data_IF_058253616538
#
_entry.id   IF_058253616538
#
_cell.length_a   1.000
_cell.length_b   1.000
_cell.length_c   1.000
_cell.angle_alpha   90.00
_cell.angle_beta   90.00
_cell.angle_gamma   90.00
#
_symmetry.space_group_name_H-M   'P 1'
#
loop_
_entity.id
_entity.type
_entity.pdbx_description
1 polymer ?
2 polymer ?
3 non-polymer ?
4 water ?
#
loop_
_entity_poly.entity_id
_entity_poly.type
_entity_poly.pdbx_seq_one_letter_code
_entity_poly.pdbx_strand_id
2 'polydeoxyribonucleotide' '(DT)(DC)(DA)(DA)(DG)(DG)(DG)(DT)(DC)(DC)(DG)(DG)(DA)(DC)(DC)(DC)(DT)' ?
#
# COMPACT_ATOMS: atom_id res chain seq x y z
N UNK A 26 6.25 5.56 -22.49
CA UNK A 26 6.78 6.83 -21.93
C UNK A 26 8.07 6.53 -21.15
N UNK A 27 9.19 7.14 -21.55
CA UNK A 27 10.47 6.85 -20.88
C UNK A 27 10.40 7.44 -19.46
N UNK A 28 9.82 6.68 -18.53
CA UNK A 28 9.61 7.21 -17.17
C UNK A 28 10.49 6.47 -16.17
N UNK A 29 10.85 7.14 -15.08
CA UNK A 29 11.60 6.44 -14.01
C UNK A 29 10.69 6.47 -12.77
N UNK A 30 10.17 5.31 -12.37
CA UNK A 30 9.23 5.27 -11.23
C UNK A 30 9.91 4.53 -10.08
N UNK A 31 9.70 5.00 -8.85
CA UNK A 31 10.30 4.34 -7.67
C UNK A 31 9.18 3.86 -6.74
N UNK A 32 9.34 2.65 -6.21
CA UNK A 32 8.36 2.12 -5.24
C UNK A 32 9.12 1.99 -3.92
N UNK A 33 8.57 2.57 -2.86
CA UNK A 33 9.21 2.48 -1.52
C UNK A 33 8.34 1.58 -0.65
N UNK A 34 8.86 0.41 -0.29
CA UNK A 34 8.12 -0.56 0.55
C UNK A 34 8.86 -0.69 1.87
N UNK A 35 8.27 -0.16 2.94
CA UNK A 35 8.90 -0.21 4.27
C UNK A 35 8.79 -1.64 4.81
N UNK A 36 9.82 -2.10 5.50
CA UNK A 36 9.81 -3.47 6.08
C UNK A 36 8.95 -3.49 7.36
N UNK A 37 8.11 -4.51 7.52
CA UNK A 37 7.31 -4.68 8.76
C UNK A 37 7.00 -3.32 9.40
N UNK A 38 6.20 -2.48 8.73
CA UNK A 38 5.99 -1.08 9.20
C UNK A 38 5.41 -1.03 10.61
N UNK A 39 4.26 -1.65 10.82
CA UNK A 39 3.60 -1.55 12.14
C UNK A 39 4.63 -1.97 13.19
N UNK A 40 5.32 -3.07 12.93
CA UNK A 40 6.31 -3.59 13.89
C UNK A 40 7.49 -2.64 14.06
N UNK A 41 7.99 -2.08 12.96
CA UNK A 41 9.15 -1.16 13.03
C UNK A 41 8.78 0.03 13.91
N UNK A 42 7.56 0.54 13.77
CA UNK A 42 7.09 1.69 14.59
C UNK A 42 7.02 1.25 16.06
N UNK A 43 6.53 0.04 16.32
CA UNK A 43 6.39 -0.45 17.72
C UNK A 43 7.78 -0.64 18.33
N UNK A 44 8.73 -1.14 17.54
CA UNK A 44 10.10 -1.36 18.05
C UNK A 44 10.74 0.01 18.35
N UNK A 45 10.43 1.01 17.53
CA UNK A 45 10.97 2.37 17.79
C UNK A 45 10.30 2.91 19.05
N UNK A 46 9.02 2.58 19.26
CA UNK A 46 8.27 3.12 20.43
C UNK A 46 8.79 2.49 21.73
N UNK A 47 9.06 1.20 21.72
CA UNK A 47 9.65 0.56 22.93
C UNK A 47 11.00 -0.05 22.56
N UNK A 48 12.11 0.68 22.75
CA UNK A 48 13.42 0.15 22.41
C UNK A 48 13.54 -1.28 22.86
N UNK A 49 13.16 -1.55 24.11
CA UNK A 49 13.33 -2.92 24.65
C UNK A 49 12.86 -3.94 23.61
N UNK A 50 11.80 -3.63 22.87
CA UNK A 50 11.23 -4.61 21.91
C UNK A 50 12.28 -4.95 20.84
N UNK A 51 13.42 -4.26 20.84
CA UNK A 51 14.44 -4.50 19.78
C UNK A 51 15.11 -5.85 20.01
N UNK A 52 15.47 -6.54 18.94
CA UNK A 52 16.16 -7.86 19.03
C UNK A 52 15.27 -8.82 19.82
N UNK A 53 13.96 -8.74 19.63
CA UNK A 53 13.02 -9.68 20.28
C UNK A 53 11.86 -9.94 19.34
N UNK A 54 11.35 -11.19 19.24
CA UNK A 54 10.30 -11.48 18.29
C UNK A 54 9.08 -10.64 18.63
N UNK A 55 8.63 -9.80 17.72
CA UNK A 55 7.50 -8.88 18.00
C UNK A 55 6.39 -9.08 16.97
N UNK A 56 5.16 -9.17 17.42
CA UNK A 56 4.01 -9.33 16.51
C UNK A 56 2.99 -8.26 16.78
N UNK A 57 2.37 -7.73 15.73
CA UNK A 57 1.29 -6.73 15.93
C UNK A 57 -0.06 -7.46 15.85
N UNK A 58 -0.78 -7.51 16.97
CA UNK A 58 -2.06 -8.26 17.02
C UNK A 58 -3.25 -7.35 16.70
N UNK A 59 -4.14 -7.82 15.84
CA UNK A 59 -5.38 -7.07 15.54
C UNK A 59 -6.50 -8.07 15.74
N UNK A 60 -7.31 -7.90 16.79
CA UNK A 60 -8.37 -8.89 17.12
C UNK A 60 -7.70 -10.26 17.36
N UNK A 61 -8.00 -11.25 16.53
CA UNK A 61 -7.48 -12.61 16.73
C UNK A 61 -6.35 -12.90 15.77
N UNK A 62 -5.85 -11.88 15.10
CA UNK A 62 -4.84 -12.14 14.05
C UNK A 62 -3.54 -11.39 14.30
N UNK A 63 -2.44 -11.94 13.80
CA UNK A 63 -1.13 -11.22 13.86
C UNK A 63 -0.96 -10.59 12.47
N UNK A 64 -1.24 -9.30 12.33
CA UNK A 64 -1.22 -8.67 10.97
C UNK A 64 0.23 -8.52 10.51
N UNK A 65 1.15 -8.18 11.42
CA UNK A 65 2.55 -7.96 11.04
C UNK A 65 3.44 -8.56 12.10
N UNK A 66 4.67 -8.92 11.73
CA UNK A 66 5.64 -9.47 12.70
C UNK A 66 7.04 -8.98 12.29
N UNK A 67 7.98 -8.95 13.24
CA UNK A 67 9.37 -8.55 12.89
C UNK A 67 10.06 -9.73 12.22
N UNK A 68 11.19 -9.48 11.57
CA UNK A 68 11.88 -10.55 10.81
C UNK A 68 12.29 -11.65 11.80
N UNK A 69 12.58 -11.28 13.04
CA UNK A 69 13.01 -12.27 14.06
C UNK A 69 11.87 -13.26 14.28
N UNK A 70 10.65 -12.76 14.42
CA UNK A 70 9.47 -13.65 14.59
C UNK A 70 9.21 -14.43 13.31
N UNK A 71 9.37 -13.78 12.16
CA UNK A 71 9.20 -14.48 10.87
C UNK A 71 10.21 -15.63 10.83
N UNK A 72 11.44 -15.35 11.28
CA UNK A 72 12.50 -16.38 11.28
C UNK A 72 12.04 -17.55 12.14
N UNK A 73 11.53 -17.26 13.34
CA UNK A 73 11.13 -18.33 14.29
C UNK A 73 9.87 -19.03 13.76
N UNK A 74 9.09 -18.37 12.92
CA UNK A 74 7.93 -19.05 12.30
C UNK A 74 6.70 -18.19 12.12
N UNK A 75 6.66 -17.00 12.73
CA UNK A 75 5.42 -16.17 12.68
C UNK A 75 5.19 -15.66 11.25
N UNK A 76 3.93 -15.69 10.80
CA UNK A 76 3.60 -15.26 9.42
C UNK A 76 2.49 -14.21 9.46
N UNK A 77 2.27 -13.53 8.33
CA UNK A 77 1.25 -12.44 8.28
C UNK A 77 -0.16 -13.03 8.34
N UNK A 78 -1.05 -12.39 9.09
CA UNK A 78 -2.46 -12.86 9.19
C UNK A 78 -2.48 -14.30 9.73
N UNK A 79 -1.84 -14.53 10.88
CA UNK A 79 -1.85 -15.87 11.52
C UNK A 79 -2.59 -15.80 12.86
N UNK A 80 -3.31 -16.85 13.22
CA UNK A 80 -3.97 -16.90 14.55
C UNK A 80 -2.91 -16.57 15.62
N UNK A 81 -3.25 -15.66 16.53
CA UNK A 81 -2.27 -15.20 17.57
C UNK A 81 -1.77 -16.39 18.40
N UNK A 82 -2.67 -17.27 18.82
CA UNK A 82 -2.29 -18.41 19.69
C UNK A 82 -1.34 -19.37 18.96
N UNK A 83 -1.63 -19.71 17.70
CA UNK A 83 -0.75 -20.61 16.92
C UNK A 83 0.64 -19.98 16.88
N UNK A 84 0.67 -18.67 16.70
CA UNK A 84 1.96 -17.96 16.64
C UNK A 84 2.68 -18.06 17.98
N UNK A 85 1.98 -17.79 19.08
CA UNK A 85 2.69 -17.78 20.38
C UNK A 85 3.16 -19.20 20.71
N UNK A 86 2.62 -20.21 20.02
CA UNK A 86 3.13 -21.59 20.23
C UNK A 86 4.38 -21.80 19.37
N UNK A 87 4.31 -21.44 18.09
CA UNK A 87 5.47 -21.59 17.19
C UNK A 87 6.61 -20.69 17.71
N UNK A 88 6.25 -19.56 18.33
CA UNK A 88 7.26 -18.62 18.85
C UNK A 88 6.87 -18.21 20.27
N UNK A 89 7.15 -19.04 21.29
CA UNK A 89 6.74 -18.73 22.65
C UNK A 89 7.29 -17.40 23.15
N UNK A 90 8.26 -16.85 22.46
CA UNK A 90 8.90 -15.58 22.90
C UNK A 90 8.22 -14.38 22.22
N UNK A 91 7.11 -14.62 21.51
CA UNK A 91 6.48 -13.53 20.72
C UNK A 91 5.78 -12.49 21.60
N UNK A 92 6.38 -11.30 21.74
CA UNK A 92 5.67 -10.21 22.46
C UNK A 92 4.67 -9.64 21.45
N UNK A 93 3.40 -9.50 21.84
CA UNK A 93 2.36 -9.08 20.86
C UNK A 93 1.75 -7.74 21.28
N UNK A 94 2.22 -6.63 20.72
CA UNK A 94 1.60 -5.32 21.03
C UNK A 94 0.35 -5.15 20.13
N UNK A 95 -0.76 -4.70 20.72
CA UNK A 95 -2.02 -4.55 19.93
C UNK A 95 -1.87 -3.40 18.93
N UNK A 96 -2.44 -3.56 17.75
CA UNK A 96 -2.33 -2.51 16.71
C UNK A 96 -3.67 -2.26 16.04
N UNK A 97 -4.75 -2.29 16.83
CA UNK A 97 -6.08 -1.98 16.28
C UNK A 97 -6.20 -0.45 16.16
N UNK A 98 -5.42 0.28 16.95
CA UNK A 98 -5.40 1.75 16.80
C UNK A 98 -4.27 2.10 15.85
N UNK A 99 -4.61 2.58 14.65
CA UNK A 99 -3.59 2.83 13.61
C UNK A 99 -3.13 4.28 13.63
N UNK A 100 -3.35 5.00 14.73
CA UNK A 100 -3.02 6.45 14.75
C UNK A 100 -1.53 6.67 14.61
N UNK A 101 -0.71 5.95 15.36
CA UNK A 101 0.76 6.20 15.33
C UNK A 101 1.34 5.69 13.99
N UNK A 102 0.79 4.60 13.49
CA UNK A 102 1.24 4.08 12.17
C UNK A 102 0.92 5.13 11.11
N UNK A 103 -0.28 5.70 11.18
CA UNK A 103 -0.71 6.69 10.17
C UNK A 103 0.20 7.91 10.25
N UNK A 104 0.59 8.29 11.46
CA UNK A 104 1.43 9.50 11.62
C UNK A 104 2.77 9.28 10.93
N UNK A 105 3.39 8.13 11.18
CA UNK A 105 4.70 7.82 10.57
C UNK A 105 4.54 7.67 9.06
N UNK A 106 3.40 7.13 8.63
CA UNK A 106 3.16 6.95 7.19
C UNK A 106 3.25 8.31 6.50
N UNK A 107 2.59 9.32 7.06
CA UNK A 107 2.57 10.64 6.38
C UNK A 107 3.95 11.28 6.54
N UNK A 108 4.66 10.98 7.62
CA UNK A 108 6.04 11.51 7.76
C UNK A 108 6.92 10.96 6.62
N UNK A 109 6.78 9.68 6.29
CA UNK A 109 7.55 9.06 5.17
C UNK A 109 7.14 9.70 3.84
N UNK A 110 5.83 9.84 3.61
CA UNK A 110 5.34 10.43 2.34
C UNK A 110 5.82 11.86 2.24
N UNK A 111 5.87 12.56 3.36
CA UNK A 111 6.29 13.99 3.35
C UNK A 111 7.78 14.10 3.02
N UNK A 112 8.61 13.23 3.59
CA UNK A 112 10.05 13.23 3.27
C UNK A 112 10.21 13.00 1.76
N UNK A 113 9.48 12.03 1.23
CA UNK A 113 9.59 11.69 -0.21
C UNK A 113 9.10 12.87 -1.06
N UNK A 114 8.07 13.57 -0.60
CA UNK A 114 7.50 14.71 -1.34
C UNK A 114 8.53 15.84 -1.44
N UNK A 115 9.38 15.97 -0.43
CA UNK A 115 10.46 16.99 -0.46
C UNK A 115 11.43 16.64 -1.59
N UNK A 116 11.65 15.36 -1.84
CA UNK A 116 12.48 14.96 -3.02
C UNK A 116 11.73 15.34 -4.29
N UNK A 117 10.50 14.86 -4.47
CA UNK A 117 9.67 15.25 -5.63
C UNK A 117 8.20 15.32 -5.21
N UNK A 118 7.45 16.35 -5.63
CA UNK A 118 6.08 16.51 -5.15
C UNK A 118 5.08 15.41 -5.39
N UNK A 119 5.13 14.79 -6.57
CA UNK A 119 4.08 13.78 -6.91
C UNK A 119 4.43 12.45 -6.23
N UNK A 120 3.73 12.15 -5.14
CA UNK A 120 3.94 10.88 -4.42
C UNK A 120 2.58 10.20 -4.27
N UNK A 121 2.48 8.96 -4.74
CA UNK A 121 1.22 8.19 -4.60
C UNK A 121 1.37 7.24 -3.41
N UNK A 122 0.33 7.16 -2.59
CA UNK A 122 0.35 6.27 -1.42
C UNK A 122 -0.47 5.01 -1.71
N UNK A 123 0.07 3.84 -1.37
CA UNK A 123 -0.70 2.57 -1.48
C UNK A 123 -0.64 1.97 -0.08
N UNK A 124 -1.71 2.10 0.69
CA UNK A 124 -1.66 1.66 2.08
C UNK A 124 -0.84 2.64 2.88
N UNK A 125 -0.22 2.18 3.96
CA UNK A 125 0.57 3.08 4.84
C UNK A 125 2.04 2.74 4.74
N UNK A 126 2.36 1.63 4.07
CA UNK A 126 3.77 1.16 4.01
C UNK A 126 4.38 1.40 2.62
N UNK A 127 3.56 1.75 1.64
CA UNK A 127 4.08 1.85 0.25
C UNK A 127 3.87 3.25 -0.35
N UNK A 128 4.85 3.70 -1.13
CA UNK A 128 4.75 5.01 -1.80
C UNK A 128 5.35 4.90 -3.21
N UNK A 129 4.78 5.59 -4.18
CA UNK A 129 5.32 5.61 -5.55
C UNK A 129 5.75 7.05 -5.83
N UNK A 130 6.86 7.23 -6.52
CA UNK A 130 7.32 8.60 -6.90
C UNK A 130 7.83 8.57 -8.35
N UNK A 131 7.48 9.57 -9.15
CA UNK A 131 8.03 9.67 -10.53
C UNK A 131 9.30 10.50 -10.49
N UNK A 132 10.44 9.89 -10.77
CA UNK A 132 11.74 10.59 -10.67
C UNK A 132 12.18 11.07 -12.05
N UNK A 133 11.30 11.00 -13.04
CA UNK A 133 11.72 11.33 -14.43
C UNK A 133 12.31 12.72 -14.50
N UNK A 134 11.60 13.72 -13.98
CA UNK A 134 12.08 15.12 -14.06
C UNK A 134 13.39 15.25 -13.28
N UNK A 135 13.42 14.70 -12.07
CA UNK A 135 14.65 14.78 -11.23
C UNK A 135 15.79 14.13 -12.00
N UNK A 136 15.54 12.96 -12.56
CA UNK A 136 16.62 12.24 -13.29
C UNK A 136 17.13 13.15 -14.41
N UNK A 137 16.23 13.78 -15.16
CA UNK A 137 16.65 14.61 -16.31
C UNK A 137 17.50 15.80 -15.84
N UNK A 138 17.09 16.47 -14.75
CA UNK A 138 17.84 17.66 -14.30
C UNK A 138 19.25 17.24 -13.90
N UNK A 139 19.35 16.11 -13.21
CA UNK A 139 20.68 15.65 -12.75
C UNK A 139 21.50 15.28 -13.99
N UNK A 140 20.84 14.67 -14.98
CA UNK A 140 21.57 14.21 -16.19
C UNK A 140 22.01 15.41 -17.04
N UNK A 141 21.29 16.52 -16.96
CA UNK A 141 21.69 17.73 -17.72
C UNK A 141 22.82 18.44 -16.96
N UNK A 142 22.78 18.39 -15.63
CA UNK A 142 23.82 19.06 -14.80
C UNK A 142 25.08 18.20 -14.80
N UNK A 143 25.08 17.16 -15.63
CA UNK A 143 26.26 16.25 -15.68
C UNK A 143 27.01 16.48 -16.99
N UNK A 144 28.24 15.99 -17.06
CA UNK A 144 29.02 16.11 -18.32
C UNK A 144 29.28 14.69 -18.85
N UNK A 145 29.15 14.48 -20.16
CA UNK A 145 29.36 13.13 -20.74
C UNK A 145 30.78 12.64 -20.42
N UNK A 146 31.65 13.56 -20.01
CA UNK A 146 33.05 13.18 -19.67
C UNK A 146 33.04 12.41 -18.34
N UNK A 147 31.87 12.27 -17.71
CA UNK A 147 31.76 11.51 -16.43
C UNK A 147 30.71 10.41 -16.55
N UNK A 148 30.24 10.11 -17.76
CA UNK A 148 29.17 9.09 -17.95
C UNK A 148 29.69 7.70 -17.55
N UNK A 149 30.95 7.40 -17.82
CA UNK A 149 31.50 6.05 -17.54
C UNK A 149 31.49 5.79 -16.04
N UNK A 150 31.04 6.77 -15.25
CA UNK A 150 31.05 6.63 -13.77
C UNK A 150 29.63 6.62 -13.20
N UNK A 151 28.60 6.88 -14.02
CA UNK A 151 27.23 6.76 -13.46
C UNK A 151 27.13 5.31 -12.97
N UNK A 152 27.05 5.11 -11.66
CA UNK A 152 27.07 3.74 -11.10
C UNK A 152 25.75 3.41 -10.45
N UNK A 153 25.43 2.12 -10.34
CA UNK A 153 24.11 1.72 -9.81
C UNK A 153 24.18 1.62 -8.27
N UNK A 154 23.15 2.12 -7.60
CA UNK A 154 23.07 1.94 -6.15
C UNK A 154 22.09 0.79 -5.92
N UNK A 155 22.60 -0.35 -5.49
CA UNK A 155 21.73 -1.50 -5.19
C UNK A 155 21.85 -2.60 -6.21
N UNK A 156 20.95 -3.58 -6.13
CA UNK A 156 21.00 -4.74 -7.03
C UNK A 156 20.37 -4.46 -8.39
N UNK A 157 20.84 -5.17 -9.43
CA UNK A 157 20.21 -5.06 -10.77
C UNK A 157 19.47 -6.38 -10.97
N UNK A 158 18.22 -6.34 -11.45
CA UNK A 158 17.40 -7.58 -11.56
C UNK A 158 17.99 -8.49 -12.64
N UNK A 159 18.09 -9.79 -12.34
CA UNK A 159 18.59 -10.81 -13.31
C UNK A 159 20.07 -10.55 -13.61
N UNK A 160 20.80 -9.92 -12.69
CA UNK A 160 22.24 -9.61 -12.89
C UNK A 160 22.44 -9.10 -14.30
N UNK A 161 21.48 -8.34 -14.80
CA UNK A 161 21.56 -7.86 -16.21
C UNK A 161 22.77 -6.93 -16.34
N UNK A 162 23.45 -7.02 -17.47
CA UNK A 162 24.63 -6.16 -17.72
C UNK A 162 24.15 -4.72 -17.94
N UNK A 163 24.87 -3.76 -17.39
CA UNK A 163 24.52 -2.34 -17.62
C UNK A 163 25.18 -1.88 -18.92
N UNK A 164 24.47 -1.15 -19.77
CA UNK A 164 25.07 -0.58 -20.99
C UNK A 164 25.08 0.94 -20.80
N UNK A 165 26.23 1.52 -20.46
CA UNK A 165 26.28 2.97 -20.18
C UNK A 165 26.08 3.75 -21.49
N UNK A 166 25.77 3.06 -22.57
CA UNK A 166 25.50 3.72 -23.88
C UNK A 166 23.98 3.84 -24.09
N UNK A 167 23.18 2.96 -23.48
CA UNK A 167 21.71 3.05 -23.59
C UNK A 167 21.19 4.11 -22.60
N UNK A 168 20.57 5.16 -23.12
CA UNK A 168 20.08 6.27 -22.26
C UNK A 168 19.13 5.73 -21.20
N UNK A 169 18.28 4.77 -21.57
CA UNK A 169 17.29 4.22 -20.62
C UNK A 169 18.04 3.67 -19.39
N UNK A 170 19.13 2.94 -19.63
CA UNK A 170 19.89 2.33 -18.52
C UNK A 170 20.40 3.46 -17.60
N UNK A 171 20.93 4.52 -18.19
CA UNK A 171 21.51 5.65 -17.41
C UNK A 171 20.42 6.28 -16.53
N UNK A 172 19.25 6.53 -17.13
CA UNK A 172 18.15 7.19 -16.38
C UNK A 172 17.75 6.32 -15.18
N UNK A 173 17.68 5.01 -15.38
CA UNK A 173 17.24 4.10 -14.28
C UNK A 173 18.34 4.02 -13.23
N UNK A 174 19.60 4.11 -13.65
CA UNK A 174 20.73 4.09 -12.70
C UNK A 174 20.68 5.35 -11.83
N UNK A 175 20.31 6.49 -12.42
CA UNK A 175 20.17 7.73 -11.63
C UNK A 175 19.04 7.54 -10.61
N UNK A 176 17.95 6.92 -11.03
CA UNK A 176 16.84 6.64 -10.11
C UNK A 176 17.30 5.75 -8.97
N UNK A 177 18.17 4.80 -9.27
CA UNK A 177 18.73 3.91 -8.22
C UNK A 177 19.42 4.77 -7.15
N UNK A 178 20.16 5.77 -7.58
CA UNK A 178 20.90 6.65 -6.63
C UNK A 178 19.92 7.49 -5.81
N UNK A 179 18.89 8.04 -6.45
CA UNK A 179 17.89 8.88 -5.74
C UNK A 179 17.14 8.00 -4.73
N UNK A 180 16.93 6.73 -5.09
CA UNK A 180 16.23 5.79 -4.18
C UNK A 180 17.10 5.48 -2.97
N UNK A 181 18.39 5.31 -3.20
CA UNK A 181 19.31 5.10 -2.07
C UNK A 181 19.33 6.34 -1.18
N UNK A 182 19.26 7.51 -1.80
CA UNK A 182 19.23 8.78 -1.03
C UNK A 182 17.95 8.80 -0.19
N UNK A 183 16.83 8.47 -0.82
CA UNK A 183 15.53 8.49 -0.12
C UNK A 183 15.57 7.50 1.06
N UNK A 184 16.16 6.33 0.85
CA UNK A 184 16.15 5.29 1.90
C UNK A 184 17.05 5.75 3.06
N UNK A 185 18.20 6.33 2.75
CA UNK A 185 19.14 6.76 3.81
C UNK A 185 18.49 7.89 4.61
N UNK A 186 17.74 8.74 3.93
CA UNK A 186 17.04 9.86 4.61
C UNK A 186 15.96 9.30 5.53
N UNK A 187 15.26 8.27 5.08
CA UNK A 187 14.16 7.68 5.89
C UNK A 187 14.75 7.06 7.15
N UNK A 188 15.96 6.52 7.06
CA UNK A 188 16.62 5.94 8.26
C UNK A 188 17.21 7.05 9.13
N UNK A 189 17.88 8.02 8.51
CA UNK A 189 18.58 9.07 9.29
C UNK A 189 17.57 10.01 9.95
N UNK A 190 16.42 10.20 9.33
CA UNK A 190 15.48 11.22 9.85
C UNK A 190 14.29 10.57 10.58
N UNK A 191 13.91 9.35 10.21
CA UNK A 191 12.72 8.71 10.81
C UNK A 191 13.08 7.34 11.41
N UNK A 192 14.33 6.90 11.25
CA UNK A 192 14.78 5.63 11.83
C UNK A 192 14.07 4.45 11.22
N UNK A 193 13.70 4.56 9.95
CA UNK A 193 12.89 3.49 9.31
C UNK A 193 13.70 2.80 8.21
N UNK A 194 13.59 1.47 8.15
CA UNK A 194 14.27 0.69 7.10
C UNK A 194 13.23 0.34 6.06
N UNK A 195 13.65 0.28 4.81
CA UNK A 195 12.70 -0.04 3.73
C UNK A 195 13.37 -0.54 2.47
N UNK A 196 12.57 -1.06 1.56
CA UNK A 196 13.07 -1.57 0.27
C UNK A 196 12.63 -0.61 -0.85
N UNK A 197 13.38 -0.57 -1.95
CA UNK A 197 13.02 0.29 -3.09
C UNK A 197 13.11 -0.47 -4.42
N UNK A 198 12.34 -0.01 -5.40
CA UNK A 198 12.33 -0.64 -6.73
C UNK A 198 12.20 0.41 -7.80
N UNK A 199 13.15 0.45 -8.73
CA UNK A 199 13.15 1.49 -9.79
C UNK A 199 12.87 0.82 -11.15
N UNK A 200 11.92 1.36 -11.89
CA UNK A 200 11.56 0.79 -13.21
C UNK A 200 10.89 1.83 -14.09
N UNK A 201 10.33 1.41 -15.21
CA UNK A 201 9.68 2.32 -16.19
C UNK A 201 8.20 2.53 -15.86
N UNK A 202 7.63 1.67 -15.01
CA UNK A 202 6.18 1.79 -14.65
C UNK A 202 5.97 1.37 -13.19
N UNK A 203 4.79 1.66 -12.66
CA UNK A 203 4.49 1.37 -11.24
C UNK A 203 4.42 -0.14 -11.00
N UNK A 204 3.85 -0.89 -11.93
CA UNK A 204 3.73 -2.37 -11.78
C UNK A 204 5.13 -2.97 -11.68
N UNK A 205 6.01 -2.62 -12.60
CA UNK A 205 7.37 -3.20 -12.59
C UNK A 205 8.14 -2.75 -11.35
N UNK A 206 7.93 -1.52 -10.89
CA UNK A 206 8.63 -1.00 -9.70
C UNK A 206 8.18 -1.74 -8.44
N UNK A 207 6.87 -1.95 -8.32
CA UNK A 207 6.33 -2.68 -7.15
C UNK A 207 6.81 -4.13 -7.20
N UNK A 208 6.89 -4.70 -8.40
CA UNK A 208 7.26 -6.13 -8.54
C UNK A 208 8.77 -6.32 -8.30
N UNK A 209 9.58 -5.31 -8.57
CA UNK A 209 11.06 -5.44 -8.42
C UNK A 209 11.48 -5.00 -7.01
N UNK A 210 10.61 -4.30 -6.29
CA UNK A 210 10.97 -3.76 -4.95
C UNK A 210 11.24 -4.89 -3.95
N UNK A 211 10.66 -6.07 -4.18
CA UNK A 211 10.79 -7.17 -3.21
C UNK A 211 11.67 -8.33 -3.65
N UNK A 212 12.42 -8.19 -4.74
CA UNK A 212 13.36 -9.27 -5.15
C UNK A 212 14.37 -9.47 -4.00
N UNK A 213 14.91 -8.39 -3.44
CA UNK A 213 15.78 -8.50 -2.24
C UNK A 213 14.97 -7.81 -1.15
N UNK A 214 14.35 -8.59 -0.26
CA UNK A 214 13.35 -8.01 0.69
C UNK A 214 13.89 -7.36 1.96
N UNK A 215 14.94 -7.82 2.65
CA UNK A 215 15.34 -7.12 3.87
C UNK A 215 16.16 -5.84 3.66
N UNK A 216 15.53 -4.67 3.69
CA UNK A 216 16.23 -3.36 3.61
C UNK A 216 17.21 -3.31 2.43
N UNK A 217 16.69 -3.56 1.22
CA UNK A 217 17.54 -3.56 0.01
C UNK A 217 16.78 -2.90 -1.15
N UNK A 218 17.45 -2.67 -2.26
CA UNK A 218 16.82 -2.01 -3.43
C UNK A 218 17.26 -2.70 -4.73
N UNK A 219 16.38 -2.74 -5.72
CA UNK A 219 16.66 -3.42 -7.00
C UNK A 219 16.18 -2.55 -8.13
N UNK A 220 16.92 -2.53 -9.24
CA UNK A 220 16.50 -1.78 -10.45
C UNK A 220 16.21 -2.79 -11.57
N UNK A 221 15.17 -2.54 -12.36
CA UNK A 221 14.83 -3.44 -13.49
C UNK A 221 15.24 -2.75 -14.78
N UNK A 222 16.24 -3.30 -15.45
CA UNK A 222 16.64 -2.76 -16.77
C UNK A 222 15.63 -3.30 -17.80
N UNK A 223 15.32 -2.55 -18.87
CA UNK A 223 14.27 -2.95 -19.79
C UNK A 223 14.29 -4.36 -20.38
N UNK A 224 15.48 -4.91 -20.60
CA UNK A 224 15.61 -6.24 -21.26
C UNK A 224 15.32 -7.38 -20.28
N UNK A 225 14.84 -7.08 -19.07
CA UNK A 225 14.63 -8.15 -18.07
C UNK A 225 13.16 -8.15 -17.58
N UNK A 226 12.30 -7.34 -18.18
CA UNK A 226 10.87 -7.22 -17.78
C UNK A 226 10.17 -8.58 -17.88
N UNK A 227 10.42 -9.33 -18.95
CA UNK A 227 9.72 -10.61 -19.17
C UNK A 227 10.13 -11.64 -18.10
N UNK A 228 11.39 -11.62 -17.69
CA UNK A 228 11.86 -12.55 -16.63
C UNK A 228 11.05 -12.29 -15.35
N UNK A 229 10.84 -11.03 -15.01
CA UNK A 229 10.09 -10.67 -13.78
C UNK A 229 8.61 -11.05 -13.93
N UNK A 230 8.04 -10.79 -15.09
CA UNK A 230 6.59 -11.08 -15.30
C UNK A 230 6.38 -12.60 -15.27
N UNK A 231 7.36 -13.37 -15.75
CA UNK A 231 7.21 -14.84 -15.82
C UNK A 231 7.72 -15.45 -14.51
N UNK A 232 8.36 -14.64 -13.67
CA UNK A 232 8.83 -15.11 -12.34
C UNK A 232 7.61 -15.41 -11.48
N UNK A 233 6.52 -14.70 -11.72
CA UNK A 233 5.29 -14.88 -10.90
C UNK A 233 4.71 -16.26 -11.20
N UNK A 234 4.08 -16.88 -10.21
CA UNK A 234 3.54 -18.25 -10.36
C UNK A 234 2.01 -18.19 -10.38
N UNK A 235 1.45 -17.12 -9.84
CA UNK A 235 -0.03 -16.95 -9.83
C UNK A 235 -0.35 -15.57 -10.40
N UNK A 236 -1.43 -15.49 -11.18
CA UNK A 236 -1.79 -14.21 -11.84
C UNK A 236 -2.23 -13.21 -10.77
N UNK A 237 -2.63 -13.69 -9.59
CA UNK A 237 -3.11 -12.80 -8.50
C UNK A 237 -1.93 -12.01 -7.95
N UNK A 238 -0.73 -12.50 -8.19
CA UNK A 238 0.49 -11.80 -7.73
C UNK A 238 0.67 -10.51 -8.56
N UNK A 239 -0.02 -10.42 -9.69
CA UNK A 239 0.03 -9.18 -10.51
C UNK A 239 -0.78 -8.09 -9.81
N UNK A 240 -0.16 -6.96 -9.44
CA UNK A 240 -0.89 -5.87 -8.83
C UNK A 240 -1.97 -5.37 -9.77
N UNK A 241 -3.22 -5.41 -9.34
CA UNK A 241 -4.33 -5.01 -10.21
C UNK A 241 -5.30 -6.16 -10.43
N UNK A 242 -4.85 -7.38 -10.21
CA UNK A 242 -5.73 -8.56 -10.36
C UNK A 242 -6.00 -9.13 -8.96
N UNK A 243 -7.26 -9.05 -8.51
CA UNK A 243 -7.63 -9.55 -7.18
C UNK A 243 -8.44 -10.83 -7.27
N UNK A 244 -9.18 -11.16 -6.22
CA UNK A 244 -9.93 -12.43 -6.14
C UNK A 244 -10.92 -12.56 -7.27
N UNK A 245 -11.78 -11.56 -7.44
CA UNK A 245 -12.85 -11.68 -8.45
C UNK A 245 -12.24 -11.88 -9.84
N UNK A 246 -11.32 -11.01 -10.24
CA UNK A 246 -10.78 -11.09 -11.60
C UNK A 246 -10.06 -12.41 -11.78
N UNK A 247 -9.34 -12.86 -10.76
CA UNK A 247 -8.56 -14.11 -10.86
C UNK A 247 -9.50 -15.31 -11.01
N UNK A 248 -10.59 -15.33 -10.24
CA UNK A 248 -11.56 -16.44 -10.34
C UNK A 248 -12.11 -16.48 -11.77
N UNK A 249 -12.46 -15.33 -12.31
CA UNK A 249 -12.99 -15.27 -13.69
C UNK A 249 -11.94 -15.87 -14.63
N UNK A 250 -10.68 -15.49 -14.45
CA UNK A 250 -9.61 -15.95 -15.37
C UNK A 250 -9.40 -17.46 -15.20
N UNK A 251 -9.44 -17.95 -13.98
CA UNK A 251 -9.19 -19.40 -13.72
C UNK A 251 -10.30 -20.20 -14.39
N UNK A 252 -11.51 -19.64 -14.44
CA UNK A 252 -12.64 -20.36 -15.04
C UNK A 252 -12.48 -20.40 -16.55
N UNK A 253 -11.89 -19.36 -17.12
CA UNK A 253 -11.62 -19.38 -18.58
C UNK A 253 -10.42 -20.29 -18.85
N UNK A 254 -9.70 -20.69 -17.80
CA UNK A 254 -8.55 -21.60 -17.95
C UNK A 254 -7.23 -20.89 -17.83
N UNK A 255 -7.25 -19.59 -17.56
CA UNK A 255 -6.01 -18.78 -17.45
C UNK A 255 -5.44 -18.90 -16.04
N UNK A 256 -4.29 -19.55 -15.89
CA UNK A 256 -3.65 -19.72 -14.56
C UNK A 256 -2.20 -19.23 -14.63
N UNK A 257 -1.70 -18.97 -15.84
CA UNK A 257 -0.31 -18.49 -16.01
C UNK A 257 -0.30 -17.08 -16.59
N UNK A 258 0.81 -16.37 -16.45
CA UNK A 258 0.94 -15.04 -17.07
C UNK A 258 0.96 -15.25 -18.59
N UNK A 259 1.65 -16.29 -19.04
CA UNK A 259 1.71 -16.59 -20.50
C UNK A 259 0.29 -16.94 -20.96
N UNK A 260 -0.48 -17.61 -20.11
CA UNK A 260 -1.88 -17.94 -20.46
C UNK A 260 -2.64 -16.63 -20.72
N UNK A 261 -2.52 -15.66 -19.82
CA UNK A 261 -3.22 -14.36 -19.97
C UNK A 261 -2.67 -13.63 -21.20
N UNK A 262 -1.35 -13.68 -21.39
CA UNK A 262 -0.71 -13.00 -22.53
C UNK A 262 -1.16 -13.65 -23.85
N UNK A 263 -1.38 -14.95 -23.86
CA UNK A 263 -1.70 -15.68 -25.11
C UNK A 263 -3.19 -15.88 -25.29
N UNK A 264 -3.99 -15.50 -24.30
CA UNK A 264 -5.47 -15.69 -24.38
C UNK A 264 -6.04 -14.71 -25.39
N UNK A 265 -7.21 -15.06 -25.93
CA UNK A 265 -7.83 -14.21 -26.97
C UNK A 265 -8.37 -12.92 -26.35
N UNK A 266 -7.92 -11.75 -26.84
CA UNK A 266 -8.40 -10.49 -26.30
C UNK A 266 -9.91 -10.43 -26.39
N UNK A 267 -10.44 -10.90 -27.51
CA UNK A 267 -11.90 -10.79 -27.73
C UNK A 267 -12.68 -11.50 -26.63
N UNK A 268 -12.37 -12.77 -26.37
CA UNK A 268 -13.18 -13.53 -25.38
C UNK A 268 -13.06 -12.85 -24.02
N UNK A 269 -11.87 -12.34 -23.71
CA UNK A 269 -11.63 -11.70 -22.39
C UNK A 269 -12.48 -10.42 -22.31
N UNK A 270 -12.51 -9.63 -23.38
CA UNK A 270 -13.35 -8.41 -23.40
C UNK A 270 -14.82 -8.81 -23.20
N UNK A 271 -15.22 -9.93 -23.78
CA UNK A 271 -16.64 -10.39 -23.69
C UNK A 271 -16.99 -10.83 -22.27
N UNK A 272 -16.07 -11.50 -21.58
CA UNK A 272 -16.40 -12.07 -20.26
C UNK A 272 -15.99 -11.15 -19.11
N UNK A 273 -15.16 -10.13 -19.37
CA UNK A 273 -14.66 -9.32 -18.23
C UNK A 273 -14.95 -7.83 -18.47
N UNK A 274 -15.21 -7.46 -19.71
CA UNK A 274 -15.39 -6.03 -20.01
C UNK A 274 -14.18 -5.51 -20.76
N UNK A 275 -14.38 -4.54 -21.64
CA UNK A 275 -13.28 -4.00 -22.47
C UNK A 275 -12.22 -3.35 -21.56
N UNK A 276 -12.63 -2.65 -20.51
CA UNK A 276 -11.66 -1.93 -19.66
C UNK A 276 -10.74 -2.92 -18.94
N UNK A 277 -11.33 -3.80 -18.15
CA UNK A 277 -10.50 -4.74 -17.34
C UNK A 277 -9.65 -5.60 -18.28
N UNK A 278 -10.25 -6.13 -19.34
CA UNK A 278 -9.50 -7.06 -20.22
C UNK A 278 -8.26 -6.38 -20.78
N UNK A 279 -8.41 -5.18 -21.32
CA UNK A 279 -7.26 -4.52 -21.98
C UNK A 279 -6.18 -4.23 -20.94
N UNK A 280 -6.57 -3.68 -19.78
CA UNK A 280 -5.58 -3.31 -18.74
C UNK A 280 -4.90 -4.58 -18.19
N UNK A 281 -5.64 -5.64 -17.91
CA UNK A 281 -5.02 -6.84 -17.26
C UNK A 281 -4.08 -7.57 -18.25
N UNK A 282 -4.43 -7.56 -19.54
CA UNK A 282 -3.55 -8.21 -20.53
C UNK A 282 -2.27 -7.37 -20.70
N UNK A 283 -2.41 -6.05 -20.66
CA UNK A 283 -1.21 -5.19 -20.74
C UNK A 283 -0.32 -5.49 -19.53
N UNK A 284 -0.92 -5.69 -18.36
CA UNK A 284 -0.15 -5.98 -17.12
C UNK A 284 0.58 -7.33 -17.30
N UNK A 285 -0.05 -8.29 -17.98
CA UNK A 285 0.58 -9.61 -18.23
C UNK A 285 1.86 -9.42 -19.07
N UNK A 286 1.92 -8.36 -19.86
CA UNK A 286 3.14 -8.07 -20.65
C UNK A 286 4.03 -7.07 -19.90
N UNK A 287 3.67 -6.76 -18.66
CA UNK A 287 4.44 -5.79 -17.86
C UNK A 287 4.22 -4.37 -18.35
N UNK A 288 3.03 -4.11 -18.90
CA UNK A 288 2.74 -2.77 -19.46
C UNK A 288 1.75 -2.05 -18.54
N UNK A 289 2.12 -0.85 -18.09
CA UNK A 289 1.26 -0.03 -17.21
C UNK A 289 1.55 1.44 -17.48
N UNK A 290 0.60 2.14 -18.11
CA UNK A 290 0.77 3.57 -18.42
C UNK A 290 0.15 4.38 -17.27
N UNK A 291 -0.24 3.71 -16.19
CA UNK A 291 -0.90 4.41 -15.06
C UNK A 291 -0.02 5.55 -14.57
N UNK A 292 -0.56 6.77 -14.51
CA UNK A 292 0.21 7.89 -14.02
C UNK A 292 0.42 7.86 -12.52
N UNK A 293 1.60 8.27 -12.07
CA UNK A 293 1.83 8.36 -10.59
C UNK A 293 0.98 9.55 -10.13
N UNK A 294 0.07 9.33 -9.18
CA UNK A 294 -0.86 10.41 -8.77
C UNK A 294 -0.37 11.08 -7.48
N UNK A 295 -0.71 12.35 -7.28
CA UNK A 295 -0.39 13.02 -5.99
C UNK A 295 -1.56 12.71 -5.06
N UNK A 296 -1.35 11.80 -4.12
CA UNK A 296 -2.42 11.40 -3.18
C UNK A 296 -2.80 12.60 -2.32
N UNK A 297 -1.80 13.40 -1.97
CA UNK A 297 -2.04 14.61 -1.16
C UNK A 297 -2.74 14.32 0.13
N UNK A 298 -3.58 15.25 0.60
CA UNK A 298 -4.29 15.06 1.86
C UNK A 298 -5.31 13.95 1.77
N UNK A 299 -5.58 13.26 2.90
CA UNK A 299 -6.57 12.20 2.92
C UNK A 299 -7.94 12.68 2.48
N UNK A 300 -8.71 11.81 1.83
CA UNK A 300 -10.04 12.20 1.32
C UNK A 300 -11.14 11.56 2.19
N UNK A 301 -10.76 10.75 3.17
CA UNK A 301 -11.74 10.04 4.02
C UNK A 301 -11.11 9.67 5.36
N UNK A 302 -11.90 9.67 6.43
CA UNK A 302 -11.41 9.29 7.77
C UNK A 302 -12.40 8.31 8.31
N UNK A 303 -11.99 7.06 8.49
CA UNK A 303 -13.01 6.04 8.90
C UNK A 303 -12.55 5.28 10.14
N UNK A 304 -13.50 4.69 10.85
CA UNK A 304 -13.18 3.85 12.03
C UNK A 304 -14.22 2.71 12.04
N UNK A 305 -13.79 1.51 12.39
CA UNK A 305 -14.71 0.36 12.37
C UNK A 305 -14.40 -0.59 13.54
N UNK A 306 -15.27 -1.58 13.76
CA UNK A 306 -14.97 -2.61 14.78
C UNK A 306 -15.54 -3.92 14.29
N UNK A 307 -14.77 -5.00 14.42
CA UNK A 307 -15.23 -6.32 13.95
C UNK A 307 -15.80 -7.10 15.15
N UNK A 308 -16.86 -7.86 14.94
CA UNK A 308 -17.49 -8.58 16.08
C UNK A 308 -18.14 -9.86 15.60
N UNK A 309 -18.37 -10.78 16.54
CA UNK A 309 -18.98 -12.08 16.19
C UNK A 309 -20.50 -11.98 16.29
N UNK A 310 -21.18 -11.60 15.21
CA UNK A 310 -22.65 -11.41 15.25
C UNK A 310 -22.99 -10.81 16.62
N UNK A 311 -22.17 -9.89 17.09
CA UNK A 311 -22.39 -9.27 18.43
C UNK A 311 -23.38 -8.12 18.29
N UNK A 312 -23.72 -7.74 17.05
CA UNK A 312 -24.76 -6.70 16.89
C UNK A 312 -26.05 -7.34 16.34
N UNK A 313 -27.00 -7.65 17.21
CA UNK A 313 -28.29 -8.20 16.77
C UNK A 313 -29.42 -7.31 17.34
N UNK A 314 -29.04 -6.19 17.95
CA UNK A 314 -30.03 -5.24 18.52
C UNK A 314 -29.70 -3.81 18.10
N UNK A 315 -30.69 -2.92 18.06
CA UNK A 315 -30.44 -1.48 17.75
C UNK A 315 -29.40 -0.96 18.76
N UNK A 316 -29.14 -1.72 19.83
CA UNK A 316 -28.06 -1.35 20.77
C UNK A 316 -26.77 -1.09 19.99
N UNK A 317 -26.71 -1.49 18.71
CA UNK A 317 -25.55 -1.18 17.84
C UNK A 317 -25.34 0.33 17.85
N UNK A 318 -26.33 1.08 18.30
CA UNK A 318 -26.16 2.54 18.46
C UNK A 318 -24.97 2.77 19.37
N UNK A 319 -24.85 1.94 20.40
CA UNK A 319 -23.74 2.10 21.38
C UNK A 319 -22.40 1.98 20.65
N UNK A 320 -22.29 0.98 19.77
CA UNK A 320 -21.04 0.83 18.98
C UNK A 320 -20.82 2.07 18.13
N UNK A 321 -21.87 2.51 17.42
CA UNK A 321 -21.75 3.70 16.53
C UNK A 321 -21.32 4.89 17.39
N UNK A 322 -21.82 4.94 18.62
CA UNK A 322 -21.48 6.05 19.54
C UNK A 322 -19.97 6.08 19.76
N UNK A 323 -19.40 4.92 20.13
CA UNK A 323 -17.94 4.86 20.40
C UNK A 323 -17.20 5.24 19.11
N UNK A 324 -17.60 4.64 17.99
CA UNK A 324 -16.88 4.89 16.73
C UNK A 324 -16.87 6.41 16.48
N UNK A 325 -18.02 7.05 16.67
CA UNK A 325 -18.13 8.50 16.38
C UNK A 325 -17.13 9.27 17.25
N UNK A 326 -17.13 8.99 18.55
CA UNK A 326 -16.26 9.79 19.44
C UNK A 326 -14.82 9.68 18.96
N UNK A 327 -14.40 8.44 18.68
CA UNK A 327 -13.00 8.22 18.24
C UNK A 327 -12.74 9.03 16.97
N UNK A 328 -13.57 8.84 15.94
CA UNK A 328 -13.33 9.51 14.65
C UNK A 328 -13.37 11.03 14.83
N UNK A 329 -14.15 11.50 15.80
CA UNK A 329 -14.28 12.96 16.01
C UNK A 329 -12.90 13.54 16.33
N UNK A 330 -12.12 12.86 17.17
CA UNK A 330 -10.80 13.42 17.53
C UNK A 330 -9.99 13.59 16.24
N UNK A 331 -10.07 12.59 15.36
CA UNK A 331 -9.26 12.61 14.12
C UNK A 331 -9.67 13.78 13.23
N UNK A 332 -10.97 13.98 13.05
CA UNK A 332 -11.43 15.06 12.11
C UNK A 332 -11.07 16.41 12.75
N UNK A 333 -11.10 16.46 14.07
CA UNK A 333 -10.72 17.71 14.78
C UNK A 333 -9.27 18.05 14.42
N UNK A 334 -8.41 17.03 14.42
CA UNK A 334 -6.97 17.28 14.19
C UNK A 334 -6.69 17.71 12.73
N UNK A 335 -7.38 17.13 11.75
CA UNK A 335 -7.03 17.44 10.34
C UNK A 335 -7.07 18.95 10.09
N UNK A 336 -8.19 19.62 10.40
CA UNK A 336 -8.33 21.05 10.08
C UNK A 336 -9.30 21.24 8.95
N UNK A 337 -9.29 20.31 7.99
CA UNK A 337 -10.31 20.34 6.92
C UNK A 337 -11.58 19.78 7.56
N UNK A 338 -12.75 20.01 6.97
CA UNK A 338 -13.99 19.58 7.67
C UNK A 338 -14.81 18.63 6.81
N UNK A 339 -15.45 17.61 7.42
CA UNK A 339 -16.33 16.72 6.68
C UNK A 339 -17.68 17.33 6.29
N UNK A 340 -18.25 16.89 5.16
CA UNK A 340 -19.55 17.41 4.68
C UNK A 340 -20.51 16.27 4.37
N UNK A 341 -20.00 15.03 4.30
CA UNK A 341 -20.87 13.87 4.09
C UNK A 341 -20.51 12.77 5.07
N UNK A 342 -21.50 12.10 5.65
CA UNK A 342 -21.25 10.99 6.61
C UNK A 342 -21.73 9.69 5.97
N UNK A 343 -21.08 8.58 6.31
CA UNK A 343 -21.45 7.29 5.68
C UNK A 343 -21.48 6.20 6.76
N UNK A 344 -22.50 5.35 6.72
CA UNK A 344 -22.55 4.21 7.65
C UNK A 344 -22.36 2.95 6.82
N UNK A 345 -21.33 2.18 7.14
CA UNK A 345 -21.04 0.92 6.39
C UNK A 345 -21.35 -0.26 7.32
N UNK A 346 -22.15 -1.21 6.84
CA UNK A 346 -22.56 -2.35 7.69
C UNK A 346 -22.02 -3.66 7.11
N UNK A 347 -21.69 -4.61 7.96
CA UNK A 347 -21.29 -5.95 7.46
C UNK A 347 -22.21 -6.98 8.13
N UNK A 348 -23.09 -7.59 7.34
CA UNK A 348 -23.98 -8.65 7.87
C UNK A 348 -23.28 -9.99 7.67
N UNK A 349 -23.66 -11.01 8.44
CA UNK A 349 -23.09 -12.36 8.21
C UNK A 349 -23.89 -13.03 7.10
N UNK A 350 -23.21 -13.55 6.07
CA UNK A 350 -23.89 -14.23 4.95
C UNK A 350 -22.84 -14.81 3.99
N UNK A 356 -19.02 -8.05 0.65
CA UNK A 356 -20.47 -7.85 0.85
C UNK A 356 -20.72 -6.81 1.92
N UNK A 357 -20.33 -5.55 1.66
CA UNK A 357 -20.58 -4.45 2.61
C UNK A 357 -21.53 -3.42 1.97
N UNK A 358 -22.69 -3.19 2.60
CA UNK A 358 -23.67 -2.19 2.09
C UNK A 358 -23.42 -0.83 2.78
N UNK A 359 -23.85 0.27 2.17
CA UNK A 359 -23.53 1.59 2.74
C UNK A 359 -24.67 2.58 2.46
N UNK A 360 -24.84 3.56 3.35
CA UNK A 360 -25.83 4.63 3.15
C UNK A 360 -25.17 5.93 3.61
N UNK A 361 -25.20 6.97 2.78
CA UNK A 361 -24.52 8.24 3.12
C UNK A 361 -25.53 9.40 3.12
N UNK A 362 -25.21 10.48 3.81
CA UNK A 362 -26.10 11.67 3.87
C UNK A 362 -25.23 12.91 4.08
N UNK A 363 -25.49 14.02 3.38
CA UNK A 363 -24.74 15.25 3.63
C UNK A 363 -24.96 15.70 5.05
N UNK A 364 -23.88 16.09 5.71
CA UNK A 364 -23.98 16.49 7.15
C UNK A 364 -24.65 17.86 7.24
N UNK A 365 -25.66 18.05 8.10
CA UNK A 365 -26.25 19.36 8.30
C UNK A 365 -25.21 20.41 8.69
N UNK A 366 -25.33 21.61 8.14
CA UNK A 366 -24.30 22.67 8.36
C UNK A 366 -24.07 22.98 9.84
N UNK A 367 -25.12 22.95 10.66
CA UNK A 367 -24.97 23.33 12.09
C UNK A 367 -23.96 22.38 12.73
N UNK A 368 -24.08 21.09 12.41
CA UNK A 368 -23.16 20.07 12.99
C UNK A 368 -21.75 20.31 12.45
N UNK A 369 -21.65 20.68 11.16
CA UNK A 369 -20.32 20.92 10.53
C UNK A 369 -19.63 22.03 11.34
N UNK A 370 -20.41 22.90 11.97
CA UNK A 370 -19.83 23.95 12.84
C UNK A 370 -19.90 23.49 14.31
N UNK A 379 -22.41 17.51 19.59
CA UNK A 379 -22.13 17.06 18.20
C UNK A 379 -22.51 15.57 18.08
N UNK A 380 -22.45 14.85 19.18
CA UNK A 380 -22.70 13.38 19.13
C UNK A 380 -24.19 13.09 18.91
N UNK A 381 -25.07 13.75 19.64
CA UNK A 381 -26.51 13.40 19.55
C UNK A 381 -27.03 13.64 18.14
N UNK A 382 -26.86 14.83 17.53
CA UNK A 382 -27.32 15.00 16.16
C UNK A 382 -26.73 13.98 15.21
N UNK A 383 -25.42 13.72 15.33
CA UNK A 383 -24.74 12.77 14.42
C UNK A 383 -25.34 11.36 14.57
N UNK A 384 -25.52 10.89 15.82
CA UNK A 384 -26.02 9.50 16.02
C UNK A 384 -27.43 9.42 15.42
N UNK A 385 -28.20 10.49 15.53
CA UNK A 385 -29.59 10.46 15.02
C UNK A 385 -29.55 10.23 13.50
N UNK A 386 -28.73 11.02 12.80
CA UNK A 386 -28.59 10.84 11.32
C UNK A 386 -28.08 9.43 11.03
N UNK A 387 -27.06 8.99 11.75
CA UNK A 387 -26.44 7.68 11.47
C UNK A 387 -27.46 6.56 11.73
N UNK A 388 -28.31 6.72 12.74
CA UNK A 388 -29.33 5.69 13.09
C UNK A 388 -30.39 5.64 11.98
N UNK A 389 -30.73 6.80 11.43
CA UNK A 389 -31.70 6.82 10.31
C UNK A 389 -31.10 6.06 9.12
N UNK A 390 -29.81 6.28 8.87
CA UNK A 390 -29.13 5.55 7.76
C UNK A 390 -29.13 4.05 8.09
N UNK A 391 -28.85 3.71 9.35
CA UNK A 391 -28.87 2.28 9.79
C UNK A 391 -30.23 1.67 9.55
N UNK A 392 -31.29 2.37 9.95
CA UNK A 392 -32.64 1.80 9.85
C UNK A 392 -33.03 1.63 8.37
N UNK A 393 -32.44 2.44 7.49
CA UNK A 393 -32.72 2.32 6.04
C UNK A 393 -31.98 1.09 5.50
N UNK A 394 -30.90 0.69 6.15
CA UNK A 394 -30.12 -0.49 5.71
C UNK A 394 -30.65 -1.76 6.41
N UNK A 404 -21.47 -7.97 11.73
CA UNK A 404 -20.10 -8.45 11.98
C UNK A 404 -19.17 -7.27 11.95
N UNK A 405 -19.62 -6.17 11.36
CA UNK A 405 -18.77 -4.96 11.24
C UNK A 405 -19.65 -3.72 11.15
N UNK A 406 -19.26 -2.65 11.85
CA UNK A 406 -19.98 -1.36 11.74
C UNK A 406 -18.92 -0.29 11.55
N UNK A 407 -19.12 0.61 10.58
CA UNK A 407 -18.07 1.61 10.28
C UNK A 407 -18.68 2.99 10.06
N UNK A 408 -18.00 4.03 10.53
CA UNK A 408 -18.46 5.43 10.29
C UNK A 408 -17.36 6.09 9.45
N UNK A 409 -17.74 6.81 8.40
CA UNK A 409 -16.75 7.44 7.49
C UNK A 409 -17.08 8.91 7.31
N UNK A 410 -16.10 9.78 7.47
CA UNK A 410 -16.29 11.22 7.22
C UNK A 410 -15.61 11.53 5.90
N UNK A 411 -16.41 11.83 4.87
CA UNK A 411 -15.85 12.12 3.53
C UNK A 411 -16.26 13.55 3.11
N UNK A 412 -16.22 13.85 1.81
CA UNK A 412 -16.56 15.21 1.30
C UNK A 412 -15.83 16.25 2.14
N UNK A 413 -14.53 16.07 2.33
CA UNK A 413 -13.75 16.98 3.20
C UNK A 413 -13.38 18.24 2.41
N UNK A 414 -13.55 19.41 3.03
CA UNK A 414 -13.29 20.69 2.33
C UNK A 414 -12.31 21.54 3.15
X LIG C 1 7.15 -7.30 4.94
#
# INVERSE_FOLDING_TARGET
MELADVGAAASSQGVHDQVLPTPNASSRVIVHVDLDCFYAQVEMISNPELKDKPLGVQQKYLVVTCNYEARKLGVKKLMNVRDAKEKCPQLVLVNGEDLTRYREMSYKVTELLEEFSPVVERLGFDENFVDLTEMVEKRLQQLQSDELSAVTVSGHVYNNQSINLLDVLHIRLLVGSQIAAEMREAMYNQLGLTGCAGVASNKLLAKLVSGVFKPNQQTVLLPESCQHLIHSLNHIKEIPGIGYKTAKCLEALGINSVRDLQTFSPKILEKELGISVAQRIQKLSFGEDNSPVILSGPPQSFSEEDSFKKCSSEVEAKNKIEELLASLLNRVCQDGRKPHTVRLIIRRYSSEKHYGRESRQCPIPSHVIQKLGTGNYDVMTPMVDILMKLFRNMVNVKMPFHLTLLSVCFCNLKALNTAK
CA CA
#
